data_IF_180284118500
#
_entry.id   IF_180284118500
#
_cell.length_a   1.000
_cell.length_b   1.000
_cell.length_c   1.000
_cell.angle_alpha   90.00
_cell.angle_beta   90.00
_cell.angle_gamma   90.00
#
_symmetry.space_group_name_H-M   'P 1'
#
loop_
_entity.id
_entity.type
_entity.pdbx_description
1 polymer ?
#
# COMPACT_ATOMS: atom_id res chain seq x y z
N UNK A 1 -7.23 -11.93 -23.71
CA UNK A 1 -7.18 -10.33 -23.09
C UNK A 1 -8.36 -10.47 -22.11
N UNK A 2 -9.35 -10.78 -22.20
CA UNK A 2 -11.18 -10.64 -21.76
C UNK A 2 -11.51 -11.44 -19.95
N UNK A 3 -10.59 -12.97 -20.20
CA UNK A 3 -10.61 -13.55 -18.86
C UNK A 3 -9.66 -13.44 -18.23
N UNK A 4 -8.75 -12.61 -18.56
CA UNK A 4 -7.14 -12.16 -17.27
C UNK A 4 -8.10 -11.08 -16.68
N UNK A 5 -9.17 -9.99 -17.55
CA UNK A 5 -9.02 -8.92 -16.33
C UNK A 5 -10.32 -9.33 -15.74
N UNK A 6 -10.90 -9.96 -15.45
CA UNK A 6 -12.11 -10.86 -14.92
C UNK A 6 -11.58 -11.01 -12.95
N UNK A 7 -10.27 -11.23 -12.67
CA UNK A 7 -10.16 -11.44 -11.60
C UNK A 7 -10.00 -9.71 -10.99
N UNK A 8 -10.94 -10.00 -9.96
CA UNK A 8 -10.73 -8.45 -8.98
C UNK A 8 -9.51 -8.35 -8.01
N UNK A 9 -8.80 -9.82 -7.68
CA UNK A 9 -8.74 -9.51 -6.28
C UNK A 9 -6.81 -9.73 -6.89
N UNK A 10 -6.51 -9.65 -8.57
CA UNK A 10 -4.96 -9.49 -8.88
C UNK A 10 -4.69 -7.71 -9.39
N UNK A 11 -3.97 -7.54 -8.68
CA UNK A 11 -3.19 -6.40 -9.55
C UNK A 11 -2.72 -5.38 -10.70
N UNK A 12 -1.87 -6.91 -11.16
CA UNK A 12 -0.79 -6.83 -12.23
C UNK A 12 -1.55 -8.39 -13.16
N UNK A 13 -0.98 -8.50 -14.29
CA UNK A 13 -1.15 -9.79 -14.99
C UNK A 13 -0.19 -9.94 -16.44
N UNK A 14 0.66 -11.13 -16.73
CA UNK A 14 1.54 -11.41 -17.55
C UNK A 14 0.32 -12.44 -18.69
N UNK A 15 0.49 -11.51 -19.61
CA UNK A 15 -0.71 -12.63 -21.38
C UNK A 15 0.59 -12.71 -22.27
N UNK A 16 0.67 -14.17 -22.46
CA UNK A 16 0.97 -14.30 -23.51
C UNK A 16 0.15 -14.87 -24.53
N UNK A 17 0.30 -14.39 -25.97
CA UNK A 17 -0.70 -14.51 -26.80
C UNK A 17 -0.36 -15.39 -27.74
N UNK A 18 0.96 -15.81 -28.21
CA UNK A 18 1.04 -16.89 -28.05
C UNK A 18 0.36 -18.85 -27.58
N UNK A 19 0.87 -18.39 -26.91
CA UNK A 19 0.26 -19.77 -25.83
C UNK A 19 -1.27 -19.35 -25.08
N UNK A 20 -1.79 -17.96 -25.21
CA UNK A 20 -2.96 -17.80 -24.86
C UNK A 20 -2.64 -18.12 -23.63
N UNK A 21 -2.15 -17.82 -22.42
CA UNK A 21 -1.94 -18.09 -21.24
C UNK A 21 -1.72 -16.90 -20.77
N UNK A 22 -2.39 -16.43 -19.28
CA UNK A 22 -2.08 -15.58 -18.16
C UNK A 22 -1.16 -16.25 -17.03
N UNK A 23 -0.67 -15.04 -16.34
CA UNK A 23 -0.42 -15.46 -14.79
C UNK A 23 -0.60 -14.56 -14.14
N UNK A 24 -1.71 -14.58 -13.33
CA UNK A 24 -2.16 -13.60 -12.43
C UNK A 24 -1.14 -13.58 -11.05
N UNK A 25 -1.09 -11.70 -10.58
CA UNK A 25 -0.78 -11.68 -9.89
C UNK A 25 -1.16 -10.54 -8.87
N UNK A 26 -1.15 -10.54 -7.86
CA UNK A 26 -1.80 -10.11 -6.38
C UNK A 26 -0.75 -8.64 -6.32
N UNK A 27 0.40 -8.60 -6.87
CA UNK A 27 1.33 -7.03 -6.62
C UNK A 27 1.47 -6.55 -8.24
N UNK A 28 2.41 -5.69 -8.04
CA UNK A 28 2.65 -4.66 -8.93
C UNK A 28 4.27 -4.59 -9.71
N UNK A 29 4.08 -4.95 -10.99
CA UNK A 29 5.90 -5.48 -11.01
C UNK A 29 6.02 -3.70 -11.43
N UNK A 30 7.14 -2.68 -10.74
CA UNK A 30 7.70 -1.68 -11.53
C UNK A 30 9.12 -1.72 -11.95
N UNK A 31 9.73 -2.73 -11.96
CA UNK A 31 10.90 -3.04 -13.06
C UNK A 31 10.30 -4.26 -14.13
N UNK A 32 11.16 -4.26 -15.50
CA UNK A 32 11.17 -5.53 -16.12
C UNK A 32 11.61 -6.54 -15.93
N UNK A 33 12.52 -6.65 -14.68
CA UNK A 33 13.31 -7.28 -13.74
C UNK A 33 12.63 -8.26 -12.62
N UNK A 34 11.76 -7.83 -12.06
CA UNK A 34 11.29 -8.10 -11.17
C UNK A 34 9.98 -9.61 -11.39
N UNK A 35 9.58 -10.00 -12.31
CA UNK A 35 8.62 -10.95 -12.52
C UNK A 35 10.07 -11.93 -13.09
N UNK A 36 9.27 -13.14 -12.98
CA UNK A 36 10.19 -14.38 -13.93
C UNK A 36 9.52 -14.84 -14.89
N UNK A 37 8.40 -14.02 -15.09
CA UNK A 37 7.59 -14.51 -16.63
C UNK A 37 8.37 -13.61 -17.83
N UNK A 38 9.06 -12.18 -17.89
CA UNK A 38 9.62 -11.23 -18.50
C UNK A 38 11.18 -11.30 -19.31
N UNK A 39 11.26 -13.02 -18.01
CA UNK A 39 12.57 -13.16 -19.00
C UNK A 39 12.35 -14.38 -20.07
N UNK A 40 11.21 -14.76 -20.44
CA UNK A 40 10.61 -15.53 -21.44
C UNK A 40 9.92 -14.83 -22.83
N UNK A 41 10.13 -14.79 -23.73
CA UNK A 41 9.79 -14.31 -25.21
C UNK A 41 8.42 -14.23 -25.05
N UNK A 42 7.48 -13.54 -25.33
CA UNK A 42 6.57 -13.60 -26.17
C UNK A 42 5.55 -12.62 -24.52
N UNK A 43 5.91 -12.93 -23.34
CA UNK A 43 5.22 -12.73 -22.63
C UNK A 43 5.28 -11.09 -22.20
N UNK A 44 3.30 -10.24 -22.13
CA UNK A 44 3.92 -8.96 -22.05
C UNK A 44 2.88 -8.30 -20.74
N UNK A 45 3.33 -7.67 -20.18
CA UNK A 45 2.83 -7.00 -18.63
C UNK A 45 1.56 -6.14 -18.98
N UNK A 46 0.78 -6.43 -17.85
CA UNK A 46 -0.70 -5.91 -17.96
C UNK A 46 -0.98 -5.26 -16.42
N UNK A 47 -1.24 -4.10 -16.04
CA UNK A 47 -1.90 -3.74 -14.56
C UNK A 47 -3.07 -3.07 -14.87
N UNK A 48 -3.93 -2.83 -13.44
CA UNK A 48 -4.58 -2.31 -13.08
C UNK A 48 -4.83 -0.43 -13.09
N UNK A 49 -3.80 -0.31 -13.44
CA UNK A 49 -3.02 0.88 -13.41
C UNK A 49 -3.81 1.47 -15.41
N UNK A 50 -4.18 0.66 -15.94
CA UNK A 50 -3.88 0.48 -17.77
C UNK A 50 -5.77 0.41 -18.02
N UNK A 51 -6.47 -0.17 -17.28
CA UNK A 51 -7.67 -0.76 -17.34
C UNK A 51 -8.84 -0.52 -17.07
N UNK A 52 -9.01 0.54 -16.30
CA UNK A 52 -10.60 0.56 -15.83
C UNK A 52 -10.89 1.90 -15.53
N UNK A 53 -12.29 2.00 -15.99
CA UNK A 53 -13.48 3.18 -16.26
C UNK A 53 -13.38 4.36 -15.04
N UNK A 54 -12.87 4.20 -14.16
CA UNK A 54 -12.71 5.26 -12.89
C UNK A 54 -10.98 5.92 -12.86
N UNK A 55 -11.19 7.39 -13.44
CA UNK A 55 -9.86 8.14 -13.52
C UNK A 55 -9.39 8.03 -11.95
N UNK A 56 -8.85 7.48 -11.54
CA UNK A 56 -7.34 8.49 -10.22
C UNK A 56 -7.06 9.26 -11.15
N UNK A 57 -6.25 10.02 -9.75
CA UNK A 57 -5.44 11.23 -10.34
C UNK A 57 -4.41 10.57 -10.78
N UNK A 58 -3.40 11.69 -11.91
CA UNK A 58 -2.23 11.31 -12.22
C UNK A 58 -1.67 10.58 -11.24
N UNK A 59 -0.76 9.19 -11.71
CA UNK A 59 0.15 8.73 -11.18
C UNK A 59 -0.67 7.71 -9.46
N UNK A 60 -1.61 7.65 -9.44
CA UNK A 60 -2.27 6.68 -8.64
C UNK A 60 -2.93 5.38 -9.25
N UNK A 61 -3.11 4.63 -8.26
CA UNK A 61 -3.62 2.72 -9.30
C UNK A 61 -4.96 2.77 -8.51
N UNK A 62 -5.86 2.03 -9.12
CA UNK A 62 -7.24 1.83 -8.51
C UNK A 62 -7.01 0.47 -7.95
N UNK A 63 -7.32 0.37 -6.70
CA UNK A 63 -7.64 -1.13 -6.23
C UNK A 63 -8.82 -1.56 -6.68
N UNK A 64 -9.14 -2.35 -7.63
CA UNK A 64 -10.32 -2.55 -7.61
C UNK A 64 -11.55 -3.75 -6.69
N UNK A 65 -10.41 -4.50 -5.93
CA UNK A 65 -11.02 -5.39 -4.69
C UNK A 65 -11.21 -4.08 -3.82
N UNK A 66 -10.76 -3.14 -3.02
CA UNK A 66 -11.30 -2.41 -2.06
C UNK A 66 -11.48 -0.99 -2.42
N UNK A 67 -12.05 -0.76 -3.75
CA UNK A 67 -12.18 0.26 -5.02
C UNK A 67 -11.87 1.65 -4.41
N UNK A 68 -10.60 1.89 -4.15
CA UNK A 68 -9.77 3.23 -3.53
C UNK A 68 -8.29 3.20 -4.21
N UNK A 69 -8.47 4.32 -4.68
CA UNK A 69 -7.05 4.87 -5.58
C UNK A 69 -5.74 5.15 -4.61
N UNK A 70 -4.43 4.42 -4.93
CA UNK A 70 -3.37 4.70 -4.43
C UNK A 70 -1.90 4.94 -5.27
N UNK A 71 -1.29 5.39 -4.50
CA UNK A 71 -0.09 5.80 -4.89
C UNK A 71 0.78 5.41 -3.66
N UNK A 72 2.70 4.72 -4.37
CA UNK A 72 3.42 4.13 -3.19
C UNK A 72 4.91 5.39 -3.91
N UNK A 73 4.97 6.37 -2.96
CA UNK A 73 6.36 7.19 -3.26
C UNK A 73 7.15 7.11 -2.00
N UNK A 74 8.55 7.39 -2.05
CA UNK A 74 9.60 7.21 -0.85
C UNK A 74 9.91 9.16 -0.62
N UNK A 75 9.45 9.48 0.45
CA UNK A 75 10.12 10.27 1.37
C UNK A 75 10.40 9.89 2.36
N UNK A 76 12.04 10.93 2.39
CA UNK A 76 12.66 11.30 4.04
C UNK A 76 11.54 12.40 4.49
N UNK A 77 10.75 11.61 5.66
CA UNK A 77 9.87 13.06 6.39
C UNK A 77 9.88 12.24 8.12
N UNK A 78 9.43 12.70 8.49
CA UNK A 78 8.91 12.47 9.95
C UNK A 78 7.23 12.28 9.33
N UNK A 79 6.61 11.50 10.56
CA UNK A 79 4.67 11.21 10.31
C UNK A 79 4.33 12.74 9.91
N UNK A 80 4.13 13.78 10.51
CA UNK A 80 4.04 14.82 10.95
C UNK A 80 3.77 15.07 9.10
N UNK A 81 5.44 15.45 8.93
CA UNK A 81 5.57 15.93 7.51
C UNK A 81 5.17 15.16 6.34
N UNK A 82 4.97 13.68 6.36
CA UNK A 82 4.21 13.07 5.59
C UNK A 82 2.95 13.45 5.15
N UNK A 83 2.32 12.99 6.46
CA UNK A 83 0.87 14.03 6.55
C UNK A 83 0.27 15.51 6.34
N UNK A 84 1.70 15.99 6.14
CA UNK A 84 1.09 17.01 5.57
C UNK A 84 2.09 16.84 3.88
N UNK A 85 2.68 16.57 3.25
CA UNK A 85 3.25 16.15 1.60
C UNK A 85 1.72 15.05 1.23
N UNK A 86 1.03 14.40 2.02
CA UNK A 86 -0.09 13.86 1.39
C UNK A 86 -1.31 14.68 0.97
N UNK A 87 -1.97 15.36 2.20
CA UNK A 87 -2.34 16.51 1.85
C UNK A 87 -2.17 17.61 1.12
N UNK A 88 -0.50 18.09 0.46
CA UNK A 88 -0.33 19.15 0.04
C UNK A 88 -0.91 18.36 -1.82
N UNK A 89 -1.26 17.21 -1.74
CA UNK A 89 -1.34 16.57 -3.32
C UNK A 89 -2.54 15.47 -3.10
N UNK A 90 -3.65 16.08 -2.52
CA UNK A 90 -4.75 15.74 -2.18
C UNK A 90 -5.26 14.34 -1.22
N UNK A 91 -4.36 13.88 -1.05
CA UNK A 91 -4.56 12.51 -0.16
C UNK A 91 -4.31 12.70 1.07
N UNK A 92 -4.06 10.96 1.87
CA UNK A 92 -3.85 10.68 3.23
C UNK A 92 -3.23 9.65 3.74
N UNK A 93 -2.97 9.70 4.67
CA UNK A 93 -1.97 8.34 4.72
C UNK A 93 -2.75 7.41 4.70
N UNK A 94 -2.31 6.13 4.73
CA UNK A 94 -3.73 5.04 4.48
C UNK A 94 -4.08 4.65 6.11
N UNK A 95 -5.02 4.26 6.33
CA UNK A 95 -5.69 3.70 7.40
C UNK A 95 -6.02 2.59 7.16
N UNK A 96 -5.31 1.47 7.91
CA UNK A 96 -5.32 0.11 8.01
C UNK A 96 -6.52 -0.18 9.24
N UNK A 97 -7.90 -0.57 7.94
CA UNK A 97 -8.80 -0.76 9.30
C UNK A 97 -9.85 -1.73 9.37
N UNK A 98 -8.97 -2.71 8.29
CA UNK A 98 -9.93 -4.20 7.96
C UNK A 98 -8.44 -4.71 7.60
N UNK A 99 -8.31 -6.57 7.91
CA UNK A 99 -7.53 -7.39 7.72
C UNK A 99 -7.25 -7.04 5.90
N UNK A 100 -8.62 -6.92 4.97
CA UNK A 100 -8.32 -7.23 3.51
C UNK A 100 -7.26 -6.24 3.19
N UNK A 101 -7.18 -4.88 3.83
CA UNK A 101 -6.50 -3.22 4.05
C UNK A 101 -5.31 -3.94 3.94
N UNK A 102 -5.49 -4.65 5.85
CA UNK A 102 -3.53 -4.75 5.82
C UNK A 102 -3.10 -5.92 5.16
N UNK A 103 -3.97 -6.83 4.12
CA UNK A 103 -3.01 -7.74 3.45
C UNK A 103 -2.92 -7.14 2.05
N UNK A 104 -3.91 -6.45 1.30
CA UNK A 104 -3.46 -5.19 0.34
C UNK A 104 -1.96 -4.65 1.11
N UNK A 105 -1.53 -3.94 1.51
CA UNK A 105 -0.27 -3.25 2.23
C UNK A 105 0.70 -4.15 2.24
N UNK A 106 0.46 -5.34 2.59
CA UNK A 106 1.48 -6.81 2.62
C UNK A 106 2.05 -6.57 0.96
N UNK A 107 0.43 -6.87 0.04
CA UNK A 107 0.87 -7.07 -1.26
C UNK A 107 2.05 -5.75 -1.78
N UNK A 108 1.52 -4.76 -2.01
CA UNK A 108 2.13 -3.40 -2.72
C UNK A 108 3.37 -3.15 -2.25
N UNK A 109 3.76 -3.78 -0.75
CA UNK A 109 5.26 -3.73 -0.32
C UNK A 109 6.22 -4.61 -0.68
N UNK A 110 5.60 -6.07 -1.00
CA UNK A 110 6.46 -7.18 -1.17
C UNK A 110 7.16 -6.90 -2.58
N UNK A 111 8.35 -7.32 -2.29
CA UNK A 111 9.56 -7.03 -3.18
C UNK A 111 9.96 -5.72 -3.62
N UNK A 112 9.76 -4.90 -2.92
CA UNK A 112 10.64 -3.57 -2.27
C UNK A 112 11.46 -3.02 -1.44
N UNK A 113 12.60 -2.67 -1.57
CA UNK A 113 13.41 -2.63 -0.57
C UNK A 113 12.59 -2.36 0.42
N UNK A 114 13.43 -2.93 1.94
CA UNK A 114 12.56 -3.15 2.79
C UNK A 114 12.63 -1.18 3.67
N UNK A 115 11.77 -0.42 3.84
CA UNK A 115 11.55 0.84 4.60
C UNK A 115 10.45 0.71 5.45
N UNK A 116 10.20 1.50 6.73
CA UNK A 116 9.05 1.67 7.42
C UNK A 116 7.74 2.27 6.47
N UNK A 117 6.88 1.78 6.88
CA UNK A 117 5.56 2.60 6.23
C UNK A 117 4.77 3.34 7.41
N UNK A 118 4.54 4.37 7.38
CA UNK A 118 3.93 5.13 8.37
C UNK A 118 2.24 4.57 7.81
N UNK A 119 1.38 4.40 8.62
CA UNK A 119 0.10 3.91 8.88
C UNK A 119 -0.50 5.17 9.41
N UNK A 120 -1.62 5.78 8.96
CA UNK A 120 -2.38 6.21 9.54
C UNK A 120 -2.83 5.59 11.41
N UNK A 121 -2.76 6.60 12.20
CA UNK A 121 -2.95 6.36 13.43
C UNK A 121 -2.16 6.84 14.64
N UNK A 122 -3.14 7.59 15.57
CA UNK A 122 -2.21 8.25 16.59
C UNK A 122 -2.77 7.82 18.06
N UNK A 123 -2.09 7.81 19.24
CA UNK A 123 -2.04 7.35 20.53
C UNK A 123 -2.87 8.87 20.98
N UNK A 124 -3.82 8.52 21.41
CA UNK A 124 -4.39 9.84 21.97
C UNK A 124 -4.42 10.27 24.01
N UNK A 125 -4.36 10.98 24.67
CA UNK A 125 -4.49 10.96 26.12
C UNK A 125 -5.08 10.26 26.26
N UNK A 126 -6.36 9.71 26.18
CA UNK A 126 -7.41 8.94 26.96
C UNK A 126 -6.89 7.17 26.19
N UNK A 127 -5.94 7.32 26.12
CA UNK A 127 -5.19 6.31 25.70
C UNK A 127 -6.01 5.34 24.43
N UNK A 128 -6.74 5.61 24.01
CA UNK A 128 -7.54 5.57 22.29
C UNK A 128 -6.41 5.53 21.50
N UNK A 129 -6.16 4.86 20.31
CA UNK A 129 -6.20 5.35 18.76
C UNK A 129 -6.76 5.40 17.77
N UNK A 130 -6.72 6.86 17.45
CA UNK A 130 -7.51 7.35 16.18
C UNK A 130 -6.99 7.17 15.06
N UNK A 131 -7.29 7.68 13.83
CA UNK A 131 -7.24 8.23 12.81
C UNK A 131 -6.75 9.70 12.78
N UNK A 132 -6.74 10.36 11.40
CA UNK A 132 -6.71 12.17 11.38
C UNK A 132 -7.41 12.70 11.62
N UNK A 133 -8.85 11.83 11.10
CA UNK A 133 -10.03 12.13 10.66
C UNK A 133 -10.79 12.42 12.27
N UNK A 134 -10.01 11.88 13.10
CA UNK A 134 -10.76 11.41 14.82
C UNK A 134 -11.34 10.64 14.80
N UNK A 135 -11.84 9.65 14.14
CA UNK A 135 -12.24 8.62 13.73
C UNK A 135 -11.42 6.98 15.03
N UNK A 136 -12.12 6.61 15.84
CA UNK A 136 -11.37 5.11 16.63
C UNK A 136 -10.67 4.37 15.53
N UNK A 137 -9.59 4.19 15.89
CA UNK A 137 -9.15 2.84 15.04
C UNK A 137 -9.96 1.16 15.56
N UNK A 138 -10.29 0.50 14.79
CA UNK A 138 -11.44 -0.81 15.67
C UNK A 138 -10.70 -1.67 14.64
N UNK A 139 -9.45 -1.96 14.03
CA UNK A 139 -8.79 -2.64 13.81
C UNK A 139 -6.86 -2.29 14.05
N UNK A 140 -6.67 -3.18 14.41
CA UNK A 140 -4.98 -3.65 15.15
C UNK A 140 -4.46 -5.12 14.22
N UNK A 141 -2.88 -4.52 13.97
CA UNK A 141 -1.85 -5.71 13.94
C UNK A 141 -0.73 -5.59 14.15
N UNK A 142 -0.51 -5.40 15.35
CA UNK A 142 0.64 -5.39 16.49
C UNK A 142 1.44 -5.91 16.14
N UNK A 143 2.82 -5.66 16.14
CA UNK A 143 3.70 -7.12 15.99
C UNK A 143 4.04 -7.80 17.25
N UNK A 144 4.69 -8.87 17.90
CA UNK A 144 4.60 -9.33 19.34
C UNK A 144 5.06 -8.09 19.92
N UNK A 145 4.57 -8.10 21.18
CA UNK A 145 5.27 -7.23 22.26
C UNK A 145 4.78 -5.56 21.89
N UNK A 146 4.18 -5.07 20.75
CA UNK A 146 3.59 -3.90 20.34
C UNK A 146 2.19 -3.67 20.75
N UNK A 147 1.80 -2.68 21.38
CA UNK A 147 2.50 -1.41 21.28
C UNK A 147 3.31 -1.68 22.51
N UNK A 148 4.54 -0.76 22.50
CA UNK A 148 5.62 -1.24 23.59
C UNK A 148 5.47 -0.05 24.22
N UNK A 149 5.02 1.24 23.94
CA UNK A 149 5.33 2.83 24.54
C UNK A 149 6.62 3.81 24.37
N UNK A 150 6.93 3.18 23.19
CA UNK A 150 8.26 3.89 22.29
C UNK A 150 7.76 5.04 21.54
N UNK A 151 6.36 5.22 21.46
CA UNK A 151 5.66 6.65 21.15
C UNK A 151 4.00 6.63 20.68
N UNK A 152 3.54 7.36 19.90
CA UNK A 152 2.10 7.51 19.54
C UNK A 152 1.97 7.39 18.31
N UNK A 153 2.97 6.80 17.66
CA UNK A 153 2.90 6.84 15.98
C UNK A 153 2.88 5.54 15.22
N UNK A 154 2.41 5.20 14.30
CA UNK A 154 1.86 3.84 14.06
C UNK A 154 2.69 3.71 12.62
N UNK A 155 3.67 2.73 12.18
CA UNK A 155 4.39 2.02 11.55
C UNK A 155 3.97 0.73 10.97
N UNK A 156 4.32 0.36 9.95
CA UNK A 156 4.70 -0.95 9.44
C UNK A 156 5.67 -1.46 9.98
N UNK A 157 6.30 -2.38 11.05
CA UNK A 157 7.73 -2.97 10.76
C UNK A 157 7.89 -4.46 10.66
N UNK A 158 8.45 -5.40 10.96
CA UNK A 158 8.98 -6.80 10.60
C UNK A 158 7.42 -7.49 10.26
N UNK A 159 7.38 -8.29 8.94
CA UNK A 159 6.47 -8.86 8.50
C UNK A 159 5.39 -8.35 8.23
N UNK A 160 5.04 -6.79 8.37
CA UNK A 160 4.18 -6.04 7.66
C UNK A 160 3.20 -5.54 9.00
N UNK A 161 3.70 -6.11 10.25
CA UNK A 161 2.67 -5.75 11.26
C UNK A 161 3.08 -4.55 11.76
N UNK A 162 2.18 -4.16 13.07
CA UNK A 162 2.23 -2.73 13.50
C UNK A 162 3.42 -2.54 14.41
N UNK A 163 4.15 -1.60 14.54
CA UNK A 163 4.66 -0.84 15.69
C UNK A 163 4.84 0.37 16.33
N UNK A 164 4.52 0.88 17.41
CA UNK A 164 4.20 2.15 18.00
C UNK A 164 5.68 2.97 17.89
N UNK A 165 6.28 4.15 17.14
CA UNK A 165 7.33 5.23 17.07
C UNK A 165 6.76 6.22 17.75
N UNK A 166 7.79 7.30 17.61
CA UNK A 166 8.23 8.30 17.64
C UNK A 166 7.72 9.25 16.95
N UNK A 167 6.80 9.97 17.26
CA UNK A 167 6.11 11.21 15.67
C UNK A 167 7.18 11.95 15.14
N UNK A 168 7.90 12.28 16.18
CA UNK A 168 9.62 12.80 15.00
C UNK A 168 10.44 12.39 14.76
N UNK A 169 10.12 10.49 14.71
CA UNK A 169 11.12 10.00 13.60
C UNK A 169 11.13 10.65 12.49
N UNK A 170 12.50 10.57 12.09
CA UNK A 170 12.71 11.17 10.58
C UNK A 170 13.43 10.22 9.73
N UNK A 171 12.80 9.30 8.88
CA UNK A 171 12.95 8.28 8.23
C UNK A 171 12.46 8.21 6.87
N UNK A 172 12.52 7.50 6.01
CA UNK A 172 11.82 7.35 4.42
C UNK A 172 10.84 6.29 4.54
N UNK A 173 9.45 7.02 4.17
CA UNK A 173 8.40 6.68 4.21
C UNK A 173 7.43 6.15 3.11
N UNK A 174 6.96 5.42 3.19
CA UNK A 174 6.14 4.55 1.61
C UNK A 174 4.83 5.44 2.18
N UNK A 175 4.28 7.17 0.99
CA UNK A 175 3.20 7.39 0.65
C UNK A 175 2.47 6.44 0.49
N UNK A 176 1.38 6.08 0.80
CA UNK A 176 -0.31 5.73 0.54
C UNK A 176 -0.99 6.95 0.56
N UNK A 177 -1.91 6.84 -0.84
CA UNK A 177 -2.79 8.01 -0.68
C UNK A 177 -3.87 7.41 -1.09
N UNK A 178 -5.34 8.04 -0.27
CA UNK A 178 -6.38 7.34 -0.44
C UNK A 178 -7.27 8.89 -1.44
N UNK A 179 -7.77 8.44 -2.35
CA UNK A 179 -8.74 10.02 -3.02
C UNK A 179 -10.45 9.43 -2.13
#
# INVERSE_FOLDING_TARGET
MALCNHNNQCLSFFYNQDLRKCVLHRKLFYSFFAAPETVQQGWKYYSTQDGGTKICSHGYTHSRYLEFCFNVGYVYASIVSAKAACRSIGGQLSAIHSPEKQDFMEHIMDGRPYAPVYIDGEKQPDNTWRQEDGSLLTYFNWYPNEPNGDGNCIQLCTGDMWCDVRCDLIQRVTLSFEE
#
